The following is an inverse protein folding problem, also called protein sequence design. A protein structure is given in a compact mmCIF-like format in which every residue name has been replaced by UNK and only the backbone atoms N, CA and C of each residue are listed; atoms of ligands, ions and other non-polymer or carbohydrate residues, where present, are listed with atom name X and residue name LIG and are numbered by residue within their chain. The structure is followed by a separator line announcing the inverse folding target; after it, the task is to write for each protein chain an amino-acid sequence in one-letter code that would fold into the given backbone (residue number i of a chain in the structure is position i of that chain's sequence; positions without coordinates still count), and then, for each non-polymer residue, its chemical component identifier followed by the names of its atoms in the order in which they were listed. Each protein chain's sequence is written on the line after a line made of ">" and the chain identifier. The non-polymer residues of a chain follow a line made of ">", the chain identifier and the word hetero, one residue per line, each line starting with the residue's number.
data_IF_983376798274
#
_entry.id   IF_983376798274
#
_cell.length_a   1.000
_cell.length_b   1.000
_cell.length_c   1.000
_cell.angle_alpha   90.00
_cell.angle_beta   90.00
_cell.angle_gamma   90.00
#
_symmetry.space_group_name_H-M   'P 1'
#
loop_
_entity.id
_entity.type
_entity.pdbx_description
1 polymer ?
#
# COMPACT_ATOMS: atom_id res chain seq x y z
N UNK A 1 -13.36 -9.91 -3.27
CA UNK A 1 -13.54 -9.00 -3.70
C UNK A 1 -13.05 -8.35 -5.10
N UNK A 2 -13.84 -7.80 -5.80
CA UNK A 2 -13.67 -7.71 -7.21
C UNK A 2 -12.53 -6.48 -7.28
N UNK A 3 -11.82 -6.50 -8.27
CA UNK A 3 -10.97 -5.44 -8.53
C UNK A 3 -11.16 -3.93 -8.45
N UNK A 4 -12.66 -3.83 -8.75
CA UNK A 4 -13.04 -2.10 -8.89
C UNK A 4 -13.57 -1.70 -7.62
N UNK A 5 -14.07 -2.47 -6.36
CA UNK A 5 -14.43 -2.60 -5.14
C UNK A 5 -12.98 -2.16 -4.17
N UNK A 6 -12.20 -3.25 -4.75
CA UNK A 6 -10.37 -2.94 -4.18
C UNK A 6 -10.00 -1.99 -4.32
N UNK A 7 -10.38 -1.45 -5.01
CA UNK A 7 -9.62 0.21 -5.97
C UNK A 7 -10.60 0.84 -5.02
N UNK A 8 -11.55 1.38 -5.08
CA UNK A 8 -12.41 2.16 -4.38
C UNK A 8 -12.07 2.27 -3.03
N UNK A 9 -11.80 1.26 -2.30
CA UNK A 9 -12.23 0.86 -0.80
C UNK A 9 -10.52 1.38 -0.72
N UNK A 10 -8.99 1.29 -1.20
CA UNK A 10 -7.90 1.88 -1.38
C UNK A 10 -7.82 3.11 -1.98
N UNK A 11 -8.69 3.32 -2.47
CA UNK A 11 -9.04 5.07 -2.94
C UNK A 11 -9.35 5.84 -1.62
N UNK A 12 -10.49 5.38 -0.84
CA UNK A 12 -10.81 5.80 0.20
C UNK A 12 -9.61 5.71 1.77
N UNK A 13 -9.19 4.95 1.26
CA UNK A 13 -8.43 4.77 2.82
C UNK A 13 -7.33 6.20 1.95
N UNK A 14 -6.98 6.08 0.99
CA UNK A 14 -5.80 7.60 0.89
C UNK A 14 -6.41 8.62 1.07
N UNK A 15 -8.16 8.92 0.56
CA UNK A 15 -8.36 10.27 1.49
C UNK A 15 -8.33 10.30 2.59
N UNK A 16 -9.08 9.27 3.08
CA UNK A 16 -9.38 9.24 4.67
C UNK A 16 -8.17 9.47 5.36
N UNK A 17 -6.97 8.74 5.44
CA UNK A 17 -5.37 9.04 6.09
C UNK A 17 -4.38 10.49 5.61
N UNK A 18 -5.35 10.65 4.74
CA UNK A 18 -4.53 11.81 3.61
C UNK A 18 -3.27 11.04 3.52
N UNK A 19 -2.83 10.14 2.89
CA UNK A 19 -2.02 9.21 2.21
C UNK A 19 -1.17 9.88 1.29
N UNK A 20 -1.76 10.99 0.55
CA UNK A 20 -1.28 11.83 -0.63
C UNK A 20 -0.62 12.59 -0.28
N UNK A 21 -0.22 13.35 0.59
CA UNK A 21 0.76 14.26 1.26
C UNK A 21 1.96 13.96 0.75
N UNK A 22 2.92 14.48 0.53
CA UNK A 22 4.43 14.46 0.44
C UNK A 22 4.76 13.60 1.84
N UNK A 23 4.43 14.10 2.73
CA UNK A 23 5.38 13.96 3.81
C UNK A 23 4.98 12.21 3.82
N UNK A 24 4.13 11.91 4.00
CA UNK A 24 3.28 10.43 4.52
C UNK A 24 3.79 9.29 3.34
N UNK A 25 3.58 9.96 2.07
CA UNK A 25 3.86 9.87 0.56
C UNK A 25 5.59 8.87 0.68
N UNK A 26 6.42 9.68 1.28
CA UNK A 26 7.34 9.58 1.62
C UNK A 26 7.69 8.80 2.37
N UNK A 27 7.01 8.72 3.57
CA UNK A 27 7.15 7.71 4.74
C UNK A 27 6.23 6.47 4.35
N UNK A 28 5.44 6.28 3.35
CA UNK A 28 5.03 4.99 2.99
C UNK A 28 6.45 4.68 1.72
N UNK A 29 6.86 5.32 1.13
CA UNK A 29 7.54 5.07 0.48
C UNK A 29 8.99 4.46 0.99
N UNK A 30 9.30 5.01 2.23
CA UNK A 30 10.59 4.80 2.95
C UNK A 30 10.38 3.17 4.16
N UNK A 31 9.14 2.90 4.84
CA UNK A 31 8.51 2.20 5.15
C UNK A 31 8.37 0.70 3.80
N UNK A 32 7.87 0.66 2.79
CA UNK A 32 7.71 -0.18 2.09
C UNK A 32 9.57 -0.70 1.53
N UNK A 33 10.42 0.28 1.18
CA UNK A 33 11.73 0.13 0.91
C UNK A 33 12.80 -0.10 1.69
N UNK A 34 12.25 -0.03 3.18
CA UNK A 34 13.38 -0.52 4.59
C UNK A 34 12.94 -1.41 5.13
N UNK A 35 12.03 -1.92 4.71
CA UNK A 35 12.02 -3.75 5.13
C UNK A 35 12.72 -4.70 4.49
N UNK A 36 13.10 -5.69 4.80
CA UNK A 36 13.52 -7.21 4.42
C UNK A 36 12.51 -7.02 3.52
N UNK A 37 12.40 -7.60 2.09
CA UNK A 37 11.69 -8.29 1.14
C UNK A 37 10.19 -8.95 1.43
N UNK A 38 10.81 -9.50 2.52
CA UNK A 38 9.22 -10.38 2.98
C UNK A 38 8.71 -10.49 4.29
N UNK A 39 8.94 -8.88 5.17
CA UNK A 39 8.70 -8.74 6.51
C UNK A 39 7.97 -7.12 5.98
N UNK A 40 7.16 -6.78 5.12
CA UNK A 40 5.87 -5.83 5.37
C UNK A 40 4.93 -6.21 6.03
N UNK A 41 4.53 -5.64 7.01
CA UNK A 41 3.95 -5.94 7.55
C UNK A 41 2.66 -5.27 8.39
N UNK A 42 1.52 -5.89 8.04
CA UNK A 42 0.02 -4.95 7.83
C UNK A 42 -0.08 -4.38 9.52
N UNK A 43 0.38 -4.54 10.49
CA UNK A 43 0.00 -4.37 11.63
C UNK A 43 1.02 -3.67 11.82
N UNK A 44 2.08 -3.71 11.69
CA UNK A 44 2.89 -2.15 11.75
C UNK A 44 2.36 -0.95 10.79
N UNK A 45 2.62 -0.95 10.00
CA UNK A 45 1.91 0.08 8.95
C UNK A 45 0.68 0.38 9.36
N UNK A 46 -0.36 -0.26 9.98
CA UNK A 46 -1.30 -0.17 10.79
C UNK A 46 -1.11 0.47 12.06
N UNK A 47 -0.41 0.27 12.72
CA UNK A 47 -0.01 1.59 14.10
C UNK A 47 0.56 2.61 13.48
N UNK A 48 1.50 2.69 12.24
CA UNK A 48 2.28 3.84 11.79
C UNK A 48 1.59 4.93 11.54
N UNK A 49 0.61 4.36 10.69
CA UNK A 49 -0.88 5.46 9.64
C UNK A 49 -1.86 5.80 10.96
N UNK A 50 -2.04 4.41 11.78
CA UNK A 50 -3.34 4.75 12.81
C UNK A 50 -4.55 4.33 12.40
N UNK A 51 -4.20 3.39 11.36
CA UNK A 51 -5.57 3.06 10.69
C UNK A 51 -5.79 1.86 10.91
N UNK A 52 -6.97 1.05 10.78
CA UNK A 52 -7.37 -0.42 11.02
C UNK A 52 -5.71 -1.57 10.27
N UNK A 53 -6.18 -2.61 10.60
CA UNK A 53 -5.24 -3.45 10.20
C UNK A 53 -5.70 -3.81 9.12
N UNK A 54 -7.27 -4.22 8.71
CA UNK A 54 -8.10 -4.60 7.82
C UNK A 54 -7.48 -3.52 6.47
N UNK A 55 -8.14 -2.19 6.98
CA UNK A 55 -7.34 -1.46 5.44
C UNK A 55 -5.65 -1.08 5.38
N UNK A 56 -5.15 -1.33 6.51
CA UNK A 56 -3.38 -1.43 5.95
C UNK A 56 -3.48 -2.56 5.30
N UNK A 57 -4.22 -4.19 5.34
CA UNK A 57 -4.12 -5.31 4.48
C UNK A 57 -4.04 -4.16 3.16
N UNK A 58 -5.38 -4.15 2.63
CA UNK A 58 -6.27 -3.46 1.92
C UNK A 58 -5.35 -2.53 0.82
N UNK A 59 -4.63 -1.66 1.59
CA UNK A 59 -3.74 -0.43 0.94
C UNK A 59 -2.52 -1.66 0.37
N UNK A 60 -1.90 -2.34 1.26
CA UNK A 60 -0.32 -3.08 0.81
C UNK A 60 -0.84 -4.12 -0.16
N UNK A 61 -2.19 -4.68 -0.24
CA UNK A 61 -2.42 -5.33 -1.01
C UNK A 61 -2.31 -5.04 -2.64
N UNK A 62 -2.67 -3.81 -2.90
CA UNK A 62 -2.99 -2.94 -3.76
C UNK A 62 -1.81 -2.45 -4.68
N UNK A 63 -1.01 -2.08 -3.63
CA UNK A 63 0.48 -1.94 -3.83
C UNK A 63 1.11 -3.19 -4.50
N UNK A 64 1.12 -4.50 -3.77
CA UNK A 64 1.81 -5.50 -3.78
C UNK A 64 1.56 -5.85 -5.54
N UNK A 65 -0.05 -5.83 -5.63
CA UNK A 65 -0.67 -6.30 -7.49
C UNK A 65 0.25 -5.23 -8.09
N UNK A 66 0.42 -4.14 -7.87
CA UNK A 66 0.33 -2.81 -8.95
C UNK A 66 2.38 -3.11 -9.22
N UNK A 67 2.90 -3.31 -8.34
CA UNK A 67 4.64 -3.98 -8.29
C UNK A 67 4.33 -4.99 -9.32
N UNK A 68 3.83 -6.20 -8.73
CA UNK A 68 4.04 -7.67 -9.90
C UNK A 68 3.39 -7.18 -11.24
N UNK A 69 1.94 -6.30 -11.52
CA UNK A 69 1.93 -5.95 -12.72
C UNK A 69 2.97 -5.40 -13.45
N UNK A 70 3.75 -4.12 -12.88
CA UNK A 70 4.43 -4.16 -13.65
C UNK A 70 5.98 -4.65 -14.04
N UNK A 71 6.48 -5.71 -12.85
CA UNK A 71 7.14 -6.21 -13.55
C UNK A 71 6.69 -7.54 -14.33
N UNK A 72 5.80 -8.02 -14.47
CA UNK A 72 5.24 -8.91 -15.13
C UNK A 72 5.07 -8.27 -16.76
N UNK A 73 4.70 -7.06 -17.51
CA UNK A 73 3.94 -6.59 -17.96
C UNK A 73 5.22 -5.34 -18.82
N UNK A 74 5.71 -4.43 -17.80
CA UNK A 74 6.80 -3.63 -18.00
C UNK A 74 8.12 -3.44 -18.43
N UNK A 75 8.67 -4.18 -17.06
CA UNK A 75 10.62 -4.07 -16.67
C UNK A 75 10.34 -5.69 -17.61
N UNK A 76 9.96 -6.72 -17.84
CA UNK A 76 10.39 -7.28 -18.67
C UNK A 76 10.34 -7.29 -20.46
N UNK A 77 10.50 -6.54 -20.59
CA UNK A 77 10.50 -5.66 -22.36
C UNK A 77 12.25 -5.41 -22.01
#
# INVERSE_FOLDING_TARGET
>A
MEIEEHRDEFLKIIDRYDLQKEDKAEEIAVFLTNGKENEISAREFASKFCMSVDEAVIFLSFIHKGVKFKEENIDKK
#
